data_IF_637137075449
#
_entry.id   IF_637137075449
#
_cell.length_a   1.000
_cell.length_b   1.000
_cell.length_c   1.000
_cell.angle_alpha   90.00
_cell.angle_beta   90.00
_cell.angle_gamma   90.00
#
_symmetry.space_group_name_H-M   'P 1'
#
loop_
_entity.id
_entity.type
_entity.pdbx_description
1 polymer ?
#
# COMPACT_ATOMS: atom_id res chain seq x y z
N UNK A 1 -71.51 -64.76 1.28
CA UNK A 1 -71.22 -64.91 0.06
C UNK A 1 -70.95 -63.72 -0.81
N UNK A 2 -69.95 -63.54 -1.52
CA UNK A 2 -69.41 -62.75 -3.07
C UNK A 2 -68.11 -62.72 -2.16
N UNK A 3 -67.13 -63.21 -3.60
CA UNK A 3 -66.04 -62.65 -3.64
C UNK A 3 -66.10 -61.71 -4.79
N UNK A 4 -65.51 -60.81 -4.79
CA UNK A 4 -65.15 -59.89 -5.29
C UNK A 4 -63.62 -59.67 -5.67
N UNK A 5 -63.02 -60.54 -6.56
CA UNK A 5 -61.68 -60.17 -6.60
C UNK A 5 -61.49 -59.34 -7.85
N UNK A 6 -60.59 -58.05 -7.10
CA UNK A 6 -60.76 -57.20 -8.06
C UNK A 6 -58.57 -57.09 -8.30
N UNK A 7 -58.48 -57.54 -9.85
CA UNK A 7 -57.59 -57.46 -10.27
C UNK A 7 -57.08 -55.60 -10.43
N UNK A 8 -56.36 -55.23 -10.25
CA UNK A 8 -55.65 -54.31 -11.10
C UNK A 8 -54.82 -53.54 -10.69
N UNK A 9 -53.64 -53.92 -11.65
CA UNK A 9 -52.46 -52.95 -12.30
C UNK A 9 -51.47 -52.89 -11.76
N UNK A 10 -50.42 -53.53 -11.34
CA UNK A 10 -49.12 -53.59 -11.25
C UNK A 10 -48.77 -52.33 -12.34
N UNK A 11 -48.76 -51.08 -11.81
CA UNK A 11 -47.65 -50.11 -12.51
C UNK A 11 -46.77 -50.06 -11.88
N UNK A 12 -45.31 -50.61 -12.20
CA UNK A 12 -44.17 -50.30 -11.68
C UNK A 12 -43.57 -49.02 -12.51
N UNK A 13 -44.23 -48.16 -11.41
CA UNK A 13 -43.39 -46.76 -11.66
C UNK A 13 -41.89 -47.19 -11.31
N UNK A 14 -41.37 -46.91 -12.37
CA UNK A 14 -39.86 -46.97 -12.29
C UNK A 14 -39.72 -45.37 -12.22
N UNK A 15 -39.20 -45.53 -10.82
CA UNK A 15 -38.79 -44.59 -10.13
C UNK A 15 -37.00 -43.84 -10.55
N UNK A 16 -37.23 -43.07 -12.13
CA UNK A 16 -36.05 -42.50 -12.35
C UNK A 16 -35.57 -41.79 -10.75
N UNK A 17 -34.51 -42.28 -10.02
CA UNK A 17 -33.69 -41.39 -9.48
C UNK A 17 -33.30 -40.44 -9.46
N UNK A 18 -33.65 -39.44 -10.11
CA UNK A 18 -33.34 -37.71 -9.52
C UNK A 18 -32.15 -38.15 -8.96
N UNK A 19 -30.97 -38.46 -9.33
CA UNK A 19 -29.81 -38.18 -8.51
C UNK A 19 -29.81 -36.54 -8.94
N UNK A 20 -30.28 -35.72 -7.90
CA UNK A 20 -29.92 -34.76 -7.70
C UNK A 20 -28.20 -34.19 -8.19
N UNK A 21 -27.75 -33.77 -9.13
CA UNK A 21 -26.61 -33.47 -9.02
C UNK A 21 -26.53 -32.71 -7.91
N UNK A 22 -25.67 -32.97 -6.95
CA UNK A 22 -25.07 -32.13 -5.90
C UNK A 22 -24.21 -30.48 -6.80
N UNK A 23 -24.88 -29.38 -7.15
CA UNK A 23 -24.50 -28.70 -7.61
C UNK A 23 -23.32 -28.37 -6.66
N UNK A 24 -22.19 -28.73 -7.56
CA UNK A 24 -20.67 -29.34 -6.97
C UNK A 24 -20.38 -28.27 -6.67
N UNK A 25 -20.29 -27.76 -5.08
CA UNK A 25 -19.65 -26.40 -4.83
C UNK A 25 -18.38 -26.70 -5.21
N UNK A 26 -18.09 -25.24 -5.58
CA UNK A 26 -16.85 -25.18 -5.71
C UNK A 26 -15.91 -25.22 -5.03
N UNK A 27 -14.05 -25.64 -5.18
CA UNK A 27 -13.34 -26.15 -4.20
C UNK A 27 -13.02 -24.89 -3.38
N UNK A 28 -12.86 -24.62 -2.13
CA UNK A 28 -12.70 -23.48 -1.18
C UNK A 28 -11.29 -22.86 -1.37
N UNK A 29 -10.94 -21.73 -1.10
CA UNK A 29 -9.59 -21.31 -1.13
C UNK A 29 -9.06 -22.01 -0.39
N UNK A 30 -7.34 -22.94 -1.20
CA UNK A 30 -6.78 -23.63 -0.53
C UNK A 30 -6.96 -25.17 -0.93
N UNK A 31 -8.36 -25.46 -1.20
CA UNK A 31 -8.82 -26.74 -1.26
C UNK A 31 -8.37 -27.36 -2.78
N UNK A 32 -8.20 -28.71 -2.86
CA UNK A 32 -8.23 -29.77 -4.15
C UNK A 32 -8.72 -29.30 -5.27
N UNK A 33 -8.64 -29.03 -6.27
CA UNK A 33 -9.37 -28.70 -7.14
C UNK A 33 -8.90 -29.45 -8.92
N UNK A 34 -8.07 -30.06 -8.88
CA UNK A 34 -7.19 -31.07 -10.05
C UNK A 34 -6.63 -32.06 -9.58
N UNK A 35 -6.06 -32.69 -10.60
CA UNK A 35 -4.94 -33.80 -10.54
C UNK A 35 -5.62 -35.46 -10.84
N UNK A 36 -4.38 -35.98 -11.23
CA UNK A 36 -4.50 -37.08 -12.70
C UNK A 36 -4.96 -37.84 -11.14
N UNK A 37 -6.70 -38.57 -11.51
CA UNK A 37 -7.75 -39.33 -11.22
C UNK A 37 -8.77 -38.84 -10.01
N UNK A 38 -8.70 -37.44 -9.97
CA UNK A 38 -9.30 -36.34 -8.89
C UNK A 38 -10.69 -36.40 -9.88
N UNK A 39 -11.59 -36.82 -8.56
CA UNK A 39 -13.48 -37.00 -9.25
C UNK A 39 -14.08 -36.08 -8.28
N UNK A 40 -13.51 -35.17 -7.32
CA UNK A 40 -14.25 -33.96 -6.86
C UNK A 40 -14.25 -32.91 -8.03
N UNK A 41 -14.86 -31.72 -7.35
CA UNK A 41 -14.75 -30.08 -7.83
C UNK A 41 -13.29 -29.78 -8.94
N UNK A 42 -14.30 -29.24 -9.55
CA UNK A 42 -12.63 -28.46 -10.60
C UNK A 42 -13.39 -27.22 -11.11
N UNK A 43 -13.94 -26.47 -9.90
CA UNK A 43 -13.40 -24.80 -10.09
C UNK A 43 -13.60 -24.64 -8.22
N UNK A 44 -12.88 -23.54 -8.58
CA UNK A 44 -12.70 -22.84 -7.02
C UNK A 44 -13.74 -21.70 -6.73
N UNK A 45 -13.75 -21.73 -5.47
CA UNK A 45 -14.98 -20.43 -4.97
C UNK A 45 -14.01 -19.11 -5.56
N UNK A 46 -15.01 -18.13 -5.50
CA UNK A 46 -14.81 -16.48 -6.14
C UNK A 46 -13.43 -15.81 -5.51
N UNK A 47 -12.53 -15.71 -5.96
CA UNK A 47 -11.25 -14.82 -6.27
C UNK A 47 -9.93 -15.95 -5.85
N UNK A 48 -10.05 -17.24 -6.24
CA UNK A 48 -9.33 -18.03 -6.78
C UNK A 48 -9.46 -19.38 -7.88
N UNK A 49 -8.40 -19.16 -8.21
CA UNK A 49 -8.16 -20.42 -9.51
C UNK A 49 -7.50 -21.70 -9.10
N UNK A 50 -7.75 -22.55 -10.02
CA UNK A 50 -7.11 -24.13 -9.90
C UNK A 50 -5.56 -23.89 -10.38
N UNK A 51 -4.97 -24.29 -9.63
CA UNK A 51 -3.52 -24.22 -10.22
C UNK A 51 -2.33 -25.26 -9.99
N UNK A 52 -2.29 -26.38 -10.53
CA UNK A 52 -1.66 -27.69 -10.37
C UNK A 52 -0.28 -27.07 -10.28
N UNK A 53 -0.05 -28.41 -8.87
CA UNK A 53 1.54 -27.95 -8.73
C UNK A 53 3.25 -28.65 -9.33
N UNK A 54 3.65 -27.34 -9.70
CA UNK A 54 4.81 -27.27 -10.57
C UNK A 54 5.50 -29.13 -10.08
N UNK A 55 5.51 -29.66 -9.02
CA UNK A 55 6.11 -30.94 -8.89
C UNK A 55 5.09 -31.94 -8.50
N UNK A 56 3.54 -32.05 -8.97
CA UNK A 56 2.45 -33.01 -8.70
C UNK A 56 1.53 -32.75 -10.04
N UNK A 57 1.88 -33.93 -10.73
CA UNK A 57 0.51 -33.82 -11.45
C UNK A 57 -0.89 -34.14 -11.05
N UNK A 58 -0.78 -34.86 -9.94
CA UNK A 58 -1.79 -35.41 -9.50
C UNK A 58 -3.17 -34.61 -8.37
N UNK A 59 -2.08 -33.49 -8.39
CA UNK A 59 -2.66 -32.14 -6.92
C UNK A 59 -2.33 -30.66 -7.70
N UNK A 60 -3.84 -30.13 -8.09
CA UNK A 60 -3.89 -28.87 -8.72
C UNK A 60 -4.99 -28.36 -7.28
N UNK A 61 -4.56 -27.05 -6.55
CA UNK A 61 -5.14 -26.30 -5.63
C UNK A 61 -5.47 -25.10 -5.96
N UNK A 62 -6.51 -24.72 -5.40
CA UNK A 62 -7.22 -23.31 -5.79
C UNK A 62 -6.11 -23.11 -4.86
N UNK A 63 -5.43 -22.18 -5.59
CA UNK A 63 -5.11 -20.67 -5.11
C UNK A 63 -5.40 -19.67 -5.26
N UNK A 64 -5.40 -18.40 -4.25
CA UNK A 64 -6.02 -16.95 -4.45
C UNK A 64 -5.47 -16.17 -5.70
N UNK A 65 -5.89 -15.24 -6.60
CA UNK A 65 -5.49 -14.69 -7.35
C UNK A 65 -4.41 -14.05 -6.74
N UNK A 66 -2.96 -13.93 -7.21
CA UNK A 66 -2.29 -13.10 -6.96
C UNK A 66 -2.29 -11.48 -7.45
N UNK A 67 -2.80 -10.96 -7.08
CA UNK A 67 -3.50 -9.50 -7.36
C UNK A 67 -3.61 -9.32 -9.20
N UNK A 68 -4.77 -9.52 -9.33
CA UNK A 68 -5.53 -8.98 -10.84
C UNK A 68 -6.03 -10.04 -11.89
N UNK A 69 -7.08 -9.89 -12.85
CA UNK A 69 -7.91 -9.50 -12.83
C UNK A 69 -8.74 -10.53 -14.09
N UNK A 70 -10.43 -10.48 -13.83
CA UNK A 70 -10.82 -9.77 -13.94
C UNK A 70 -12.55 -10.12 -14.13
N UNK A 71 -13.90 -9.48 -13.93
CA UNK A 71 -14.89 -9.26 -14.78
C UNK A 71 -15.45 -7.91 -14.87
N UNK A 72 -14.82 -7.37 -16.29
CA UNK A 72 -15.45 -5.78 -17.10
C UNK A 72 -16.03 -4.98 -16.42
N UNK A 73 -15.01 -4.16 -16.02
CA UNK A 73 -15.35 -2.28 -16.54
C UNK A 73 -14.13 -2.02 -17.25
N UNK A 74 -14.45 -0.93 -17.74
CA UNK A 74 -13.80 -0.10 -18.37
C UNK A 74 -12.84 0.81 -17.44
N UNK A 75 -11.40 0.87 -18.32
CA UNK A 75 -10.43 1.47 -17.78
C UNK A 75 -11.16 2.88 -17.54
N UNK A 76 -10.82 3.40 -15.91
CA UNK A 76 -11.36 4.98 -15.26
C UNK A 76 -10.52 5.82 -16.25
N UNK A 77 -11.86 6.91 -16.20
CA UNK A 77 -10.97 8.38 -16.72
C UNK A 77 -9.27 8.74 -16.37
N UNK A 78 -8.19 8.72 -16.93
CA UNK A 78 -7.10 8.84 -17.00
C UNK A 78 -6.51 7.30 -16.57
N UNK A 79 -6.90 6.49 -16.65
CA UNK A 79 -6.47 4.76 -16.39
C UNK A 79 -5.63 4.30 -17.25
N UNK A 80 -4.58 3.71 -17.10
CA UNK A 80 -4.44 3.06 -18.17
C UNK A 80 -4.82 1.82 -18.92
N UNK A 81 -5.03 2.07 -20.45
CA UNK A 81 -5.79 1.44 -21.20
C UNK A 81 -5.62 0.83 -22.41
N UNK A 82 -4.05 0.58 -22.45
CA UNK A 82 -3.53 0.23 -23.48
C UNK A 82 -1.99 0.01 -23.24
N UNK A 83 -0.66 -0.36 -24.41
CA UNK A 83 0.62 -0.35 -24.14
C UNK A 83 1.19 -1.85 -24.28
N UNK A 84 2.21 -1.81 -25.32
CA UNK A 84 3.25 -3.50 -25.15
C UNK A 84 2.94 -3.96 -23.88
N UNK A 85 2.44 -5.11 -23.51
CA UNK A 85 2.55 -6.11 -22.58
C UNK A 85 1.56 -5.94 -21.65
N UNK A 86 0.74 -4.89 -21.58
CA UNK A 86 -0.89 -4.02 -20.78
C UNK A 86 -1.99 -5.54 -21.18
N UNK A 87 -2.38 -5.99 -19.70
CA UNK A 87 -2.63 -7.07 -19.28
C UNK A 87 -4.31 -6.78 -19.24
N UNK A 88 -4.75 -5.47 -18.70
CA UNK A 88 -5.82 -4.63 -18.25
C UNK A 88 -6.81 -4.45 -18.97
N UNK A 89 -7.90 -3.55 -18.85
CA UNK A 89 -8.58 -3.49 -19.35
C UNK A 89 -8.09 -2.27 -20.75
N UNK A 90 -8.99 -2.54 -22.29
CA UNK A 90 -8.68 -1.64 -23.11
C UNK A 90 -9.74 -1.14 -23.50
N UNK A 91 -10.82 -0.63 -23.05
CA UNK A 91 -12.11 0.69 -23.11
C UNK A 91 -11.76 1.18 -22.08
N UNK A 92 -12.29 2.75 -22.06
CA UNK A 92 -12.36 3.84 -20.65
C UNK A 92 -13.78 4.12 -20.55
N UNK A 93 -14.13 4.58 -19.42
CA UNK A 93 -15.22 4.77 -19.01
C UNK A 93 -15.77 6.31 -20.01
N UNK A 94 -17.47 5.81 -20.11
CA UNK A 94 -18.01 6.75 -20.91
C UNK A 94 -17.65 8.42 -20.97
N UNK A 95 -17.10 8.87 -22.20
CA UNK A 95 -16.69 10.36 -22.05
C UNK A 95 -15.73 10.16 -22.23
N UNK A 96 -14.50 8.89 -21.89
CA UNK A 96 -13.40 8.95 -22.33
C UNK A 96 -13.11 8.36 -23.38
N UNK A 97 -11.46 8.65 -24.17
CA UNK A 97 -11.34 7.59 -25.37
C UNK A 97 -9.32 7.07 -24.59
N UNK A 98 -9.28 5.91 -25.25
CA UNK A 98 -7.86 5.72 -24.91
C UNK A 98 -6.54 6.31 -25.82
N UNK A 99 -6.16 7.12 -25.49
CA UNK A 99 -5.09 8.06 -26.38
C UNK A 99 -3.51 7.41 -25.91
N UNK A 100 -2.96 6.78 -26.82
CA UNK A 100 -1.34 6.16 -26.99
C UNK A 100 -0.47 7.58 -26.32
N UNK A 101 0.11 7.17 -25.67
CA UNK A 101 0.91 8.72 -24.74
C UNK A 101 2.44 8.35 -26.37
N UNK A 102 2.45 10.10 -26.38
CA UNK A 102 3.38 10.08 -27.50
C UNK A 102 5.17 10.04 -27.37
N UNK A 103 6.14 8.77 -27.43
CA UNK A 103 6.85 9.01 -27.02
C UNK A 103 6.82 7.74 -26.51
N UNK A 104 5.90 6.97 -25.89
CA UNK A 104 5.31 5.87 -25.11
C UNK A 104 4.76 4.40 -25.90
N UNK A 105 5.17 3.70 -26.36
CA UNK A 105 4.44 1.96 -27.03
C UNK A 105 4.24 1.15 -25.99
N UNK A 106 4.47 1.66 -24.55
CA UNK A 106 4.01 0.42 -23.67
C UNK A 106 2.98 0.97 -22.39
N UNK A 107 2.57 2.38 -22.85
CA UNK A 107 1.60 2.93 -22.01
C UNK A 107 0.59 3.67 -22.76
N UNK A 108 -0.66 3.14 -22.86
CA UNK A 108 -1.81 4.28 -23.22
C UNK A 108 -2.70 5.05 -22.46
N UNK A 109 -3.91 5.39 -22.58
CA UNK A 109 -4.35 6.21 -21.29
C UNK A 109 -5.80 6.51 -21.74
N UNK A 110 -6.58 6.32 -20.52
CA UNK A 110 -7.73 6.86 -21.56
C UNK A 110 -8.33 8.36 -20.81
N UNK A 111 -8.36 9.45 -22.11
CA UNK A 111 -8.35 10.92 -21.83
C UNK A 111 -9.47 11.02 -21.71
N UNK A 112 -10.46 12.39 -21.64
CA UNK A 112 -11.67 12.72 -21.50
C UNK A 112 -11.74 13.45 -22.45
N UNK A 113 -13.15 13.32 -23.38
CA UNK A 113 -13.59 13.74 -24.98
C UNK A 113 -13.84 15.03 -24.62
N UNK A 114 -12.78 15.96 -25.20
CA UNK A 114 -13.12 17.50 -25.07
C UNK A 114 -13.13 17.63 -26.84
N UNK A 115 -14.82 17.83 -27.30
CA UNK A 115 -14.89 18.28 -28.54
C UNK A 115 -14.15 19.69 -28.38
N UNK A 116 -13.22 19.75 -29.27
CA UNK A 116 -12.79 21.16 -29.81
C UNK A 116 -12.35 20.84 -31.18
N UNK A 117 -13.07 21.22 -32.25
CA UNK A 117 -12.74 21.03 -34.09
C UNK A 117 -11.67 22.13 -34.30
N UNK A 118 -10.98 21.28 -35.00
CA UNK A 118 -9.90 21.53 -35.96
C UNK A 118 -9.92 20.58 -36.86
N UNK A 119 -10.91 20.56 -37.70
CA UNK A 119 -11.02 19.21 -39.44
C UNK A 119 -9.47 20.19 -40.13
N UNK A 120 -8.78 18.58 -40.27
CA UNK A 120 -7.57 18.81 -41.07
C UNK A 120 -7.43 16.97 -41.36
N UNK A 121 -8.25 16.92 -42.45
CA UNK A 121 -7.72 15.90 -43.62
C UNK A 121 -7.38 14.42 -43.05
N UNK A 122 -8.33 13.94 -43.12
CA UNK A 122 -8.04 12.20 -43.52
C UNK A 122 -6.58 12.15 -44.82
N UNK A 123 -5.82 11.25 -44.19
CA UNK A 123 -4.98 10.78 -45.73
C UNK A 123 -4.54 8.93 -45.01
N UNK A 124 -5.03 8.12 -45.79
CA UNK A 124 -4.87 7.19 -45.90
C UNK A 124 -3.79 6.39 -46.49
N UNK A 125 -3.07 5.70 -45.65
CA UNK A 125 -1.77 5.00 -46.29
C UNK A 125 -1.29 3.64 -45.77
N UNK A 126 -2.34 2.61 -46.50
CA UNK A 126 -1.39 1.23 -46.74
C UNK A 126 -0.06 0.72 -46.16
N UNK A 127 -1.29 -0.50 -45.07
CA UNK A 127 -0.39 -1.81 -45.02
C UNK A 127 1.08 -2.29 -46.01
N UNK A 128 2.37 -1.91 -45.46
CA UNK A 128 3.20 -2.53 -45.87
C UNK A 128 3.77 -3.30 -45.11
N UNK A 129 3.81 -5.33 -45.29
CA UNK A 129 4.64 -5.86 -44.81
C UNK A 129 5.91 -6.01 -45.31
N UNK A 130 7.01 -5.85 -44.30
CA UNK A 130 8.20 -7.19 -44.20
C UNK A 130 8.74 -7.81 -43.64
N UNK A 131 9.48 -8.90 -43.68
CA UNK A 131 9.90 -10.01 -43.77
C UNK A 131 10.92 -10.17 -43.03
N UNK A 132 10.92 -11.22 -42.38
CA UNK A 132 12.33 -11.65 -41.29
C UNK A 132 13.44 -11.82 -42.14
N UNK A 133 14.84 -11.61 -41.47
CA UNK A 133 16.07 -12.37 -41.68
C UNK A 133 17.09 -12.31 -40.67
N UNK A 134 17.45 -13.70 -40.11
CA UNK A 134 18.00 -14.65 -39.33
C UNK A 134 19.76 -13.88 -39.44
N UNK A 135 20.33 -14.15 -38.26
CA UNK A 135 21.49 -14.20 -38.18
C UNK A 135 22.24 -14.72 -36.75
N UNK A 136 22.35 -15.85 -36.56
CA UNK A 136 23.56 -17.00 -36.04
C UNK A 136 24.16 -16.22 -34.70
N UNK A 137 24.22 -17.40 -33.84
CA UNK A 137 25.06 -17.31 -32.42
C UNK A 137 26.62 -17.41 -33.12
N UNK A 138 27.60 -17.50 -31.86
CA UNK A 138 28.17 -18.39 -31.49
C UNK A 138 28.25 -18.71 -29.96
N UNK A 139 28.89 -19.94 -30.02
CA UNK A 139 29.03 -20.99 -28.50
C UNK A 139 30.42 -21.03 -28.02
N UNK A 140 30.19 -20.67 -26.84
CA UNK A 140 31.13 -21.70 -25.61
C UNK A 140 32.56 -21.66 -26.17
N UNK A 141 33.12 -21.37 -24.61
CA UNK A 141 34.23 -22.17 -24.52
C UNK A 141 34.45 -21.94 -22.75
N UNK A 142 34.31 -23.55 -21.92
CA UNK A 142 34.59 -23.56 -20.65
C UNK A 142 35.89 -23.70 -20.09
N UNK A 143 36.57 -23.35 -19.23
CA UNK A 143 37.61 -24.16 -18.78
C UNK A 143 37.74 -24.30 -17.05
N UNK A 144 37.79 -25.83 -16.97
CA UNK A 144 38.01 -25.42 -15.41
C UNK A 144 39.49 -25.69 -15.01
N UNK A 145 39.59 -24.80 -13.81
CA UNK A 145 40.60 -25.21 -13.04
C UNK A 145 40.77 -25.26 -10.87
N UNK A 146 40.83 -26.74 -11.22
CA UNK A 146 41.52 -26.78 -8.89
C UNK A 146 41.04 -26.29 -8.10
N UNK A 147 40.03 -27.21 -7.40
CA UNK A 147 40.13 -26.97 -5.65
C UNK A 147 42.02 -26.87 -5.25
N UNK A 148 41.48 -26.13 -3.75
CA UNK A 148 42.74 -26.57 -2.74
C UNK A 148 42.39 -26.61 -1.22
N UNK A 149 42.15 -27.86 -1.19
CA UNK A 149 41.96 -27.95 0.00
C UNK A 149 42.69 -27.77 1.34
N UNK A 150 42.42 -27.13 2.38
CA UNK A 150 42.81 -26.58 3.78
C UNK A 150 41.83 -26.83 5.08
N UNK A 151 42.56 -27.82 5.84
CA UNK A 151 42.27 -28.49 6.52
C UNK A 151 41.94 -27.91 8.22
N UNK A 152 41.04 -27.66 9.10
CA UNK A 152 41.24 -27.70 10.80
C UNK A 152 41.36 -25.90 11.20
N UNK A 153 40.76 -25.74 12.13
CA UNK A 153 40.82 -26.33 13.87
C UNK A 153 39.58 -25.82 14.39
N UNK A 154 39.14 -26.21 15.16
CA UNK A 154 37.71 -26.71 16.54
C UNK A 154 38.66 -25.40 17.30
N UNK A 155 38.29 -24.55 17.90
CA UNK A 155 38.07 -24.13 19.16
C UNK A 155 36.39 -23.97 20.05
N UNK A 156 36.07 -25.12 21.47
CA UNK A 156 34.86 -25.17 21.79
C UNK A 156 35.08 -23.86 23.12
N UNK A 157 34.22 -23.30 23.22
CA UNK A 157 34.23 -22.14 24.41
C UNK A 157 32.56 -22.15 24.89
N UNK A 158 32.36 -23.04 26.06
CA UNK A 158 31.07 -23.12 26.84
C UNK A 158 31.20 -21.32 27.85
N UNK A 159 30.01 -20.76 27.62
CA UNK A 159 30.04 -20.38 28.64
C UNK A 159 29.09 -20.52 29.17
N UNK A 160 28.27 -20.53 30.75
CA UNK A 160 27.46 -20.85 31.63
C UNK A 160 26.19 -19.96 32.09
N UNK A 161 24.96 -20.79 31.88
CA UNK A 161 23.82 -20.04 32.46
C UNK A 161 23.66 -19.62 33.49
N UNK A 162 23.18 -18.32 33.39
CA UNK A 162 22.79 -18.09 34.80
C UNK A 162 21.43 -16.85 35.02
N UNK A 163 20.34 -18.07 35.55
CA UNK A 163 18.94 -17.52 35.82
C UNK A 163 18.99 -16.10 36.55
N UNK A 164 17.98 -15.01 36.46
CA UNK A 164 17.08 -14.18 37.83
C UNK A 164 16.08 -14.79 37.29
N UNK A 165 14.55 -14.37 37.84
CA UNK A 165 13.76 -14.57 37.60
C UNK A 165 13.12 -12.51 37.99
N UNK A 166 12.57 -12.08 37.10
CA UNK A 166 11.43 -11.18 37.71
C UNK A 166 9.95 -11.10 36.44
N UNK A 167 8.76 -11.16 36.96
CA UNK A 167 7.54 -10.76 37.06
C UNK A 167 7.13 -10.11 35.03
N UNK A 168 6.34 -11.90 34.99
CA UNK A 168 6.02 -11.09 33.35
C UNK A 168 4.30 -10.64 33.47
N UNK A 169 4.68 -9.27 33.28
CA UNK A 169 3.29 -8.55 32.76
C UNK A 169 2.35 -9.32 31.90
N UNK A 170 1.68 -10.18 31.52
CA UNK A 170 0.94 -10.26 30.56
C UNK A 170 0.63 -9.40 29.52
N UNK A 171 1.21 -9.96 28.21
CA UNK A 171 1.35 -9.15 26.74
C UNK A 171 0.48 -9.83 26.03
N UNK A 172 -0.43 -8.76 25.56
CA UNK A 172 -1.36 -9.13 24.95
C UNK A 172 -1.37 -9.05 23.59
N UNK A 173 -0.04 -9.75 22.79
CA UNK A 173 -0.14 -9.70 21.62
C UNK A 173 -0.84 -10.49 20.15
N UNK A 174 -1.07 -9.64 19.23
CA UNK A 174 -0.85 -10.45 17.84
C UNK A 174 -2.24 -9.79 17.12
N UNK A 175 -1.72 -8.60 16.06
CA UNK A 175 -2.25 -8.40 14.96
C UNK A 175 -1.96 -7.56 14.78
N UNK A 176 -1.51 -6.12 14.98
CA UNK A 176 -0.53 -4.69 14.36
C UNK A 176 0.68 -4.64 13.76
N UNK A 177 1.53 -6.49 13.21
CA UNK A 177 2.56 -6.05 12.87
C UNK A 177 4.36 -5.48 12.79
N UNK A 178 3.75 -4.90 14.10
CA UNK A 178 5.01 -4.02 14.97
C UNK A 178 4.88 -4.59 16.54
N UNK A 179 6.41 -4.35 17.24
CA UNK A 179 6.66 -4.41 18.74
C UNK A 179 6.96 -3.48 19.07
N UNK A 180 7.64 -3.12 20.91
CA UNK A 180 7.66 -2.17 21.41
C UNK A 180 9.26 -2.31 21.75
N UNK A 181 10.00 -1.83 21.36
CA UNK A 181 11.38 -1.29 21.66
C UNK A 181 12.35 -1.75 22.76
N UNK A 182 12.77 -2.42 23.24
CA UNK A 182 12.86 -2.71 24.43
C UNK A 182 14.43 -1.77 24.82
N UNK A 183 14.08 -0.54 25.48
CA UNK A 183 15.05 0.19 25.73
C UNK A 183 14.16 1.57 24.87
N UNK A 184 13.40 1.59 24.18
CA UNK A 184 12.92 2.85 23.11
C UNK A 184 12.70 3.97 24.23
N UNK A 185 12.44 5.13 23.53
CA UNK A 185 12.42 6.35 23.44
C UNK A 185 10.35 5.89 24.00
N UNK A 186 10.43 6.68 25.02
CA UNK A 186 8.86 6.83 25.67
C UNK A 186 8.46 7.57 26.66
N UNK A 187 6.92 8.32 26.82
CA UNK A 187 7.13 9.26 27.38
C UNK A 187 5.31 9.85 27.41
N UNK A 188 5.15 10.89 27.99
CA UNK A 188 3.69 11.08 27.89
C UNK A 188 4.48 12.90 26.48
N UNK A 189 3.22 13.04 25.89
CA UNK A 189 3.57 14.32 24.81
C UNK A 189 2.25 14.62 24.27
N UNK A 190 2.30 15.90 23.51
CA UNK A 190 1.02 16.52 22.58
C UNK A 190 1.32 16.49 21.33
N UNK A 191 0.14 16.51 20.69
CA UNK A 191 0.08 16.67 19.64
C UNK A 191 -0.54 17.65 18.80
N UNK A 192 -0.03 18.22 17.44
CA UNK A 192 -0.74 18.92 16.70
C UNK A 192 -1.09 18.90 15.26
N UNK A 193 -1.44 19.26 14.27
CA UNK A 193 -1.78 18.47 12.69
C UNK A 193 -1.25 19.71 11.79
N UNK A 194 -0.41 18.86 10.59
CA UNK A 194 -0.78 20.05 9.39
C UNK A 194 0.10 19.08 8.08
N UNK A 195 -0.43 19.95 7.35
CA UNK A 195 0.20 19.68 5.80
C UNK A 195 0.67 20.77 4.91
N UNK A 196 2.00 21.13 5.03
CA UNK A 196 2.85 22.19 4.43
C UNK A 196 3.02 21.96 3.25
N UNK A 197 2.78 20.51 2.66
CA UNK A 197 3.37 19.79 1.32
C UNK A 197 5.21 20.12 1.37
N UNK A 198 6.24 20.49 2.15
CA UNK A 198 7.30 20.26 2.04
C UNK A 198 7.99 19.16 2.18
N UNK A 199 8.98 19.56 1.20
CA UNK A 199 9.99 18.12 1.45
C UNK A 199 9.98 17.90 3.06
N UNK A 200 10.20 16.52 3.80
CA UNK A 200 10.52 16.21 4.96
C UNK A 200 11.58 16.37 5.32
N UNK A 201 11.92 17.05 6.80
CA UNK A 201 13.80 16.80 6.90
C UNK A 201 14.41 15.83 6.86
N UNK A 202 13.91 14.14 6.86
CA UNK A 202 14.07 13.02 6.89
C UNK A 202 14.59 12.67 5.50
N UNK A 203 13.84 13.27 4.07
CA UNK A 203 14.23 13.05 3.20
C UNK A 203 15.43 13.25 2.86
N UNK A 204 16.58 13.66 3.03
CA UNK A 204 17.85 14.50 3.23
C UNK A 204 18.64 13.56 3.57
N UNK A 205 19.79 12.98 2.75
CA UNK A 205 20.92 12.30 2.70
C UNK A 205 21.60 12.15 4.30
N UNK A 206 22.07 11.06 4.90
CA UNK A 206 23.18 11.43 5.90
C UNK A 206 22.46 12.07 7.57
N UNK A 207 21.26 12.01 7.56
CA UNK A 207 20.18 12.45 8.43
C UNK A 207 20.03 11.66 9.72
N UNK A 208 19.78 10.13 9.53
CA UNK A 208 20.15 9.35 10.00
C UNK A 208 20.54 7.88 9.73
N UNK A 209 20.73 6.49 10.30
CA UNK A 209 21.62 5.74 10.29
C UNK A 209 20.44 4.96 9.17
N UNK A 210 19.98 4.61 7.97
CA UNK A 210 19.03 4.03 7.29
C UNK A 210 18.88 3.77 6.15
N UNK A 211 18.55 2.43 5.65
CA UNK A 211 18.23 2.10 4.16
C UNK A 211 18.14 2.73 3.18
N UNK A 212 17.21 4.13 3.34
CA UNK A 212 17.34 5.04 2.39
C UNK A 212 17.13 6.22 2.83
N UNK A 213 16.77 7.53 2.61
CA UNK A 213 16.26 8.97 3.35
C UNK A 213 14.74 8.74 3.14
N UNK A 214 13.92 9.70 3.76
CA UNK A 214 12.18 9.42 3.17
C UNK A 214 12.26 9.69 2.11
N UNK A 215 11.21 9.33 0.88
CA UNK A 215 11.24 9.43 -0.43
C UNK A 215 10.56 10.97 -0.01
N UNK A 216 10.72 11.23 -1.57
CA UNK A 216 10.65 13.03 -2.15
C UNK A 216 9.84 12.92 -3.30
N UNK A 217 8.80 13.73 -3.59
CA UNK A 217 8.18 13.15 -4.69
C UNK A 217 8.11 14.70 -5.56
N UNK A 218 8.04 14.76 -6.82
CA UNK A 218 7.51 15.91 -7.85
C UNK A 218 6.37 16.42 -7.01
N UNK A 219 5.60 17.67 -7.70
CA UNK A 219 4.57 18.28 -7.64
C UNK A 219 3.88 17.24 -8.18
N UNK A 220 3.54 16.42 -8.49
CA UNK A 220 2.62 15.59 -8.60
C UNK A 220 2.32 14.99 -7.38
N UNK A 221 3.17 14.66 -6.54
CA UNK A 221 3.02 13.80 -5.13
C UNK A 221 3.35 12.10 -5.69
N UNK A 222 3.79 11.94 -6.65
CA UNK A 222 4.15 10.57 -7.20
C UNK A 222 4.90 10.20 -7.31
N UNK A 223 5.32 10.70 -8.25
CA UNK A 223 7.12 10.37 -8.99
C UNK A 223 8.15 10.90 -7.97
N UNK A 224 8.88 9.63 -8.04
CA UNK A 224 10.10 10.30 -6.93
C UNK A 224 11.07 11.26 -7.61
N UNK A 225 11.80 11.77 -6.83
CA UNK A 225 13.24 12.62 -7.02
C UNK A 225 14.19 12.14 -6.32
N UNK A 226 15.34 12.29 -6.98
CA UNK A 226 16.77 12.52 -6.03
C UNK A 226 16.43 12.90 -5.07
N UNK A 227 16.91 12.20 -3.61
CA UNK A 227 17.03 12.70 -2.35
C UNK A 227 17.91 13.76 -1.74
N UNK A 228 18.86 14.62 -3.02
CA UNK A 228 19.24 15.66 -2.90
C UNK A 228 18.43 17.26 -3.87
N UNK A 229 17.03 16.50 -4.25
CA UNK A 229 16.18 17.72 -4.98
C UNK A 229 15.64 18.70 -3.76
N UNK A 230 15.84 20.18 -4.37
CA UNK A 230 16.19 20.52 -3.32
C UNK A 230 14.22 21.06 -3.17
N UNK A 231 13.66 21.43 -1.91
CA UNK A 231 12.63 20.96 -1.37
C UNK A 231 11.70 22.49 -1.86
N UNK A 232 10.37 22.19 -2.39
CA UNK A 232 9.79 23.57 -2.86
C UNK A 232 9.55 24.38 -1.82
N UNK A 233 9.22 24.06 -0.81
CA UNK A 233 9.29 25.26 0.17
C UNK A 233 10.41 26.34 0.39
N UNK A 234 11.77 25.68 -0.45
CA UNK A 234 13.03 26.89 -0.63
C UNK A 234 13.24 26.78 -1.64
N UNK A 235 12.00 26.94 -2.92
CA UNK A 235 12.46 27.23 -4.18
C UNK A 235 12.27 26.08 -5.63
N UNK A 236 12.34 25.04 -4.83
CA UNK A 236 13.05 23.44 -6.07
C UNK A 236 11.80 23.59 -6.11
N UNK A 237 11.66 21.62 -6.14
CA UNK A 237 10.53 21.06 -7.10
C UNK A 237 10.45 19.54 -5.79
N UNK A 238 10.99 19.52 -5.15
CA UNK A 238 10.66 18.09 -3.89
C UNK A 238 10.01 18.44 -3.29
N UNK A 239 8.61 17.71 -2.62
CA UNK A 239 7.47 18.22 -1.96
C UNK A 239 7.18 16.06 -1.24
N UNK A 240 6.67 16.74 0.05
CA UNK A 240 6.33 15.52 0.05
C UNK A 240 5.39 14.43 -0.58
N UNK A 241 5.69 13.23 -0.14
CA UNK A 241 4.78 12.17 -1.25
C UNK A 241 3.52 11.94 -0.61
N UNK A 242 2.08 11.78 -1.68
CA UNK A 242 0.92 11.74 -1.39
C UNK A 242 0.94 10.58 -0.47
N UNK A 243 1.45 9.10 -0.80
CA UNK A 243 1.24 8.26 -0.38
C UNK A 243 2.01 8.48 1.54
N UNK A 244 2.26 9.48 1.85
CA UNK A 244 2.59 10.09 3.37
C UNK A 244 1.57 10.16 3.92
N UNK A 245 0.43 9.95 3.82
CA UNK A 245 -1.08 10.55 4.20
C UNK A 245 -1.52 9.36 5.08
N UNK A 246 -2.22 9.82 6.48
CA UNK A 246 -2.52 9.24 7.33
C UNK A 246 -3.89 8.04 7.11
N UNK A 247 -4.00 6.59 7.53
CA UNK A 247 -4.96 5.88 7.14
C UNK A 247 -5.68 5.31 8.14
N UNK A 248 -6.63 4.20 8.62
CA UNK A 248 -7.32 3.33 9.32
C UNK A 248 -6.93 2.27 9.38
N UNK A 249 -6.12 1.40 9.93
CA UNK A 249 -6.27 -0.04 10.34
C UNK A 249 -7.77 -1.05 10.27
N UNK A 250 -8.00 -0.07 11.69
CA UNK A 250 -8.91 -0.67 11.80
C UNK A 250 -9.77 0.53 12.74
N UNK A 251 -10.90 0.32 13.29
CA UNK A 251 -11.56 1.66 14.76
C UNK A 251 -10.88 1.91 15.27
N UNK A 252 -9.90 0.98 15.58
CA UNK A 252 -8.94 1.12 17.31
C UNK A 252 -7.60 1.38 16.46
N UNK A 253 -6.82 1.05 15.40
CA UNK A 253 -5.54 1.35 15.16
C UNK A 253 -5.83 2.35 13.77
N UNK A 254 -4.67 3.45 13.70
CA UNK A 254 -4.42 3.72 12.51
C UNK A 254 -2.90 3.87 12.06
N UNK A 255 -2.94 4.07 11.15
CA UNK A 255 -1.15 4.21 10.59
C UNK A 255 -1.04 5.84 10.03
N UNK A 256 0.01 6.15 10.08
CA UNK A 256 0.42 7.73 9.43
C UNK A 256 1.85 7.93 9.62
N UNK A 257 2.34 9.07 9.43
CA UNK A 257 3.47 9.85 9.34
C UNK A 257 3.61 11.11 10.76
N UNK A 258 4.72 11.70 10.88
CA UNK A 258 4.58 12.92 11.82
C UNK A 258 6.02 13.52 11.65
N UNK A 259 5.50 14.86 11.96
CA UNK A 259 7.09 15.32 13.11
C UNK A 259 7.17 15.09 13.80
N UNK A 260 8.31 15.00 14.81
CA UNK A 260 8.04 15.25 15.90
C UNK A 260 9.54 16.05 16.57
N UNK A 261 9.64 16.34 17.79
CA UNK A 261 10.58 16.99 18.96
C UNK A 261 10.78 15.52 20.37
N UNK A 262 11.17 14.78 20.07
CA UNK A 262 11.63 13.92 21.36
C UNK A 262 12.84 14.28 22.02
N UNK A 263 12.53 14.68 23.50
CA UNK A 263 13.01 15.04 24.91
C UNK A 263 14.34 13.68 25.05
N UNK A 264 15.53 14.81 25.03
CA UNK A 264 16.85 14.00 24.97
C UNK A 264 17.28 13.06 23.67
N UNK A 265 16.76 13.35 22.58
CA UNK A 265 17.12 12.53 21.22
C UNK A 265 17.68 13.67 20.29
N UNK A 266 17.54 13.70 18.80
CA UNK A 266 18.14 14.55 18.33
C UNK A 266 17.29 14.09 16.48
N UNK A 267 17.36 14.55 15.66
CA UNK A 267 17.02 13.97 14.14
C UNK A 267 17.91 12.78 14.13
N UNK A 268 19.17 12.47 14.37
CA UNK A 268 19.36 10.97 13.74
C UNK A 268 18.64 9.69 14.98
N UNK A 269 18.45 10.60 16.07
CA UNK A 269 17.75 9.52 16.99
C UNK A 269 16.26 8.99 16.12
N UNK A 270 15.79 10.23 15.83
CA UNK A 270 13.93 9.76 15.71
C UNK A 270 14.08 9.75 13.98
N UNK A 271 14.46 10.01 13.09
CA UNK A 271 14.24 9.92 11.68
C UNK A 271 14.01 8.58 11.12
N UNK A 272 13.18 8.46 10.61
CA UNK A 272 12.40 7.38 10.32
C UNK A 272 12.30 5.84 11.32
N UNK A 273 12.47 6.68 12.72
CA UNK A 273 11.84 5.41 13.80
C UNK A 273 9.99 5.84 13.89
N UNK A 274 9.61 4.54 14.53
CA UNK A 274 8.05 4.62 14.95
C UNK A 274 7.96 4.52 16.06
N UNK A 275 7.10 4.80 16.01
CA UNK A 275 5.86 5.31 17.39
C UNK A 275 5.23 4.99 17.82
N UNK A 276 3.98 3.82 19.30
CA UNK A 276 2.99 3.78 18.80
C UNK A 276 2.60 4.99 19.84
N UNK A 277 1.72 5.67 19.39
CA UNK A 277 0.74 7.12 20.24
C UNK A 277 -0.43 6.28 20.87
N UNK A 278 -0.73 6.52 22.00
CA UNK A 278 -2.36 6.34 22.70
C UNK A 278 -2.89 7.93 23.15
N UNK A 279 -3.63 8.31 22.37
CA UNK A 279 -4.09 9.00 22.54
C UNK A 279 -4.83 9.24 24.36
N UNK A 280 -4.94 10.36 24.94
CA UNK A 280 -5.12 10.32 26.47
C UNK A 280 -6.34 11.51 26.46
N UNK A 281 -6.36 12.12 25.99
CA UNK A 281 -8.00 13.11 25.62
C UNK A 281 -8.64 13.37 24.25
N UNK A 282 -9.29 14.39 23.91
CA UNK A 282 -9.73 14.55 22.92
C UNK A 282 -11.14 13.25 22.40
N UNK A 283 -11.76 13.38 21.45
CA UNK A 283 -12.15 12.62 20.71
C UNK A 283 -11.73 11.16 20.58
N UNK A 284 -10.69 11.26 20.43
CA UNK A 284 -9.59 9.79 19.58
C UNK A 284 -9.34 9.36 21.23
N UNK A 285 -9.49 9.75 22.42
CA UNK A 285 -9.09 9.40 23.58
C UNK A 285 -9.27 7.73 23.32
N UNK A 286 -8.06 6.70 23.85
CA UNK A 286 -7.75 5.09 23.92
C UNK A 286 -7.58 4.53 22.59
N UNK A 287 -7.70 5.47 21.12
CA UNK A 287 -6.91 5.06 20.09
C UNK A 287 -5.93 5.14 20.06
N UNK A 288 -5.02 4.34 19.59
CA UNK A 288 -3.62 4.29 19.26
C UNK A 288 -3.70 4.67 17.97
N UNK A 289 -2.29 5.61 17.41
CA UNK A 289 -1.98 5.71 16.16
C UNK A 289 -0.33 5.43 15.86
N UNK A 290 0.23 4.64 15.19
CA UNK A 290 1.61 3.92 14.67
C UNK A 290 1.82 5.15 13.78
N UNK A 291 2.74 6.10 14.31
CA UNK A 291 3.60 7.14 13.16
C UNK A 291 4.96 7.26 13.09
N UNK A 292 5.49 7.05 11.99
CA UNK A 292 7.11 6.95 11.51
C UNK A 292 7.39 8.35 11.19
N UNK A 293 8.08 9.15 12.27
CA UNK A 293 8.97 10.36 11.83
C UNK A 293 9.70 10.41 10.74
N UNK A 294 9.10 11.43 9.69
CA UNK A 294 9.31 11.67 8.95
C UNK A 294 10.37 13.53 8.40
N UNK A 295 10.09 14.06 9.59
CA UNK A 295 10.26 15.69 9.43
C UNK A 295 10.92 15.60 11.05
N UNK A 296 11.88 16.89 11.38
CA UNK A 296 11.70 17.33 12.90
C UNK A 296 10.38 18.74 12.71
N UNK A 297 9.78 18.46 14.18
CA UNK A 297 9.14 20.11 14.77
C UNK A 297 10.00 21.31 15.44
N UNK A 298 11.12 21.70 15.08
CA UNK A 298 12.18 22.47 15.18
C UNK A 298 11.40 23.42 15.99
N UNK A 299 10.12 24.10 15.84
CA UNK A 299 9.35 24.88 16.78
C UNK A 299 8.40 24.18 18.36
N UNK A 300 8.54 22.87 18.37
CA UNK A 300 7.58 22.34 18.84
C UNK A 300 7.90 21.41 20.03
N UNK A 301 7.15 21.92 21.58
CA UNK A 301 7.80 21.45 22.68
C UNK A 301 8.67 20.17 22.34
N UNK A 302 9.20 20.18 24.21
CA UNK A 302 9.65 18.81 24.15
C UNK A 302 8.46 17.17 23.90
N UNK A 303 8.83 16.52 23.60
CA UNK A 303 7.79 15.38 23.43
C UNK A 303 6.59 15.78 22.21
N UNK A 304 7.14 16.27 21.60
CA UNK A 304 5.61 16.77 20.54
C UNK A 304 5.70 16.19 19.21
N UNK A 305 4.63 15.60 18.75
CA UNK A 305 4.44 14.83 17.55
C UNK A 305 3.48 15.89 16.83
N UNK A 306 3.69 16.43 15.34
CA UNK A 306 2.97 17.24 14.62
C UNK A 306 2.26 16.15 13.49
N UNK A 307 0.98 15.78 13.94
CA UNK A 307 0.83 14.42 12.69
C UNK A 307 0.42 14.92 11.39
N UNK A 308 1.04 14.46 10.09
CA UNK A 308 0.57 14.53 8.58
C UNK A 308 -0.65 14.70 8.66
N UNK A 309 -0.93 15.48 8.25
CA UNK A 309 -3.15 15.13 7.68
C UNK A 309 -3.21 16.21 6.80
N UNK A 310 -3.16 16.04 5.64
CA UNK A 310 -4.08 16.45 4.70
C UNK A 310 -4.83 18.16 5.08
N UNK A 311 -4.87 18.98 4.88
CA UNK A 311 -6.05 20.13 5.30
C UNK A 311 -5.58 20.38 6.91
N UNK A 312 -4.66 19.55 7.59
CA UNK A 312 -3.97 20.36 8.71
C UNK A 312 -3.67 21.64 9.31
N UNK A 313 -3.10 21.83 8.26
CA UNK A 313 -2.96 23.63 8.56
C UNK A 313 -1.39 23.49 7.39
N UNK A 314 -0.66 24.68 7.11
CA UNK A 314 0.21 24.82 6.44
C UNK A 314 1.39 25.06 7.37
N UNK A 315 0.93 25.84 8.37
CA UNK A 315 2.01 26.23 9.51
C UNK A 315 2.76 27.62 9.07
N UNK A 316 3.85 26.85 9.13
CA UNK A 316 4.99 28.38 8.98
C UNK A 316 5.27 28.52 7.41
N UNK A 317 5.26 27.43 6.87
CA UNK A 317 5.52 27.26 5.48
C UNK A 317 4.28 26.68 4.43
N UNK A 318 4.67 27.32 3.28
CA UNK A 318 3.34 26.81 2.44
C UNK A 318 3.72 26.24 1.11
N UNK A 319 4.85 25.22 1.07
CA UNK A 319 4.66 24.07 -0.06
C UNK A 319 3.56 23.91 -1.02
N UNK A 320 1.96 24.13 -0.33
CA UNK A 320 1.20 23.40 -1.42
C UNK A 320 0.84 24.60 -2.03
N UNK A 321 1.12 26.15 -1.90
CA UNK A 321 1.10 26.96 -2.77
C UNK A 321 1.35 26.57 -4.05
N UNK A 322 3.38 26.31 -4.21
CA UNK A 322 3.74 25.88 -5.41
C UNK A 322 3.49 24.36 -5.81
N UNK A 323 2.68 23.53 -5.31
CA UNK A 323 2.94 22.07 -5.94
C UNK A 323 1.32 22.15 -6.41
N UNK A 324 -0.03 22.84 -5.33
CA UNK A 324 -0.84 22.34 -5.65
C UNK A 324 -2.11 23.57 -6.10
N UNK A 325 -1.43 25.14 -6.00
CA UNK A 325 -2.03 26.24 -6.31
C UNK A 325 -2.43 26.34 -4.86
N UNK A 326 -2.47 25.86 -4.09
CA UNK A 326 -2.77 26.30 -2.41
C UNK A 326 -3.16 27.83 -2.14
N UNK A 327 -4.13 27.74 -1.71
CA UNK A 327 -3.90 29.86 -0.71
C UNK A 327 -2.91 30.06 -0.28
N UNK A 328 -2.89 31.43 0.54
CA UNK A 328 -1.65 31.58 0.80
C UNK A 328 -1.60 31.01 1.92
N UNK A 329 -2.48 30.88 2.75
CA UNK A 329 -2.74 30.23 4.43
C UNK A 329 -2.85 28.73 4.09
N UNK A 330 -3.33 28.24 2.69
CA UNK A 330 -3.32 26.55 2.58
C UNK A 330 -4.95 26.72 2.39
N UNK A 331 -5.18 25.08 2.49
CA UNK A 331 -7.09 25.25 2.24
C UNK A 331 -7.89 25.72 3.47
N UNK A 332 -7.38 26.27 4.34
CA UNK A 332 -8.37 26.52 5.74
C UNK A 332 -7.21 27.48 6.97
N UNK A 333 -7.61 27.58 7.59
CA UNK A 333 -6.60 28.36 8.66
C UNK A 333 -5.20 28.39 8.60
N UNK A 334 -4.16 28.76 8.28
CA UNK A 334 -2.91 28.54 8.11
C UNK A 334 -2.69 27.34 9.29
N UNK A 335 -2.72 27.98 10.46
CA UNK A 335 -2.71 26.78 11.95
C UNK A 335 -4.31 26.22 11.98
N UNK A 336 -4.52 24.56 11.97
CA UNK A 336 -5.68 24.10 12.36
C UNK A 336 -6.14 23.72 10.98
N UNK A 337 -5.73 24.50 9.95
CA UNK A 337 -6.14 23.77 8.51
C UNK A 337 -8.16 23.68 8.37
N UNK A 338 -8.13 23.40 7.39
CA UNK A 338 -9.84 22.73 7.46
C UNK A 338 -10.47 22.64 8.74
N UNK A 339 -12.12 22.95 8.66
CA UNK A 339 -13.04 22.85 9.66
C UNK A 339 -13.89 21.94 9.91
N UNK A 340 -14.52 21.52 8.60
CA UNK A 340 -15.17 20.61 8.44
C UNK A 340 -14.85 19.34 7.35
N UNK A 341 -15.54 17.87 7.01
CA UNK A 341 -15.38 17.32 6.33
C UNK A 341 -16.00 17.41 4.87
N UNK A 342 -16.61 18.69 4.38
CA UNK A 342 -17.30 19.37 3.40
C UNK A 342 -15.78 19.78 2.74
N UNK A 343 -14.95 20.80 3.33
CA UNK A 343 -13.94 21.50 3.39
C UNK A 343 -12.85 20.27 2.42
N UNK A 344 -12.88 19.29 2.54
CA UNK A 344 -11.79 18.38 2.39
C UNK A 344 -12.09 18.25 0.49
N UNK A 345 -13.17 18.69 0.17
CA UNK A 345 -13.62 18.46 -1.43
C UNK A 345 -12.39 19.83 -2.16
N UNK A 346 -11.93 20.59 -0.96
CA UNK A 346 -11.45 21.82 -1.71
C UNK A 346 -9.67 21.55 -1.70
N UNK A 347 -9.34 20.45 -1.72
CA UNK A 347 -8.09 19.70 -1.69
C UNK A 347 -7.49 18.79 -3.11
N UNK A 348 -7.12 18.95 -3.23
CA UNK A 348 -6.57 17.84 -4.59
C UNK A 348 -7.02 16.52 -4.12
N UNK A 349 -7.49 15.84 -5.24
CA UNK A 349 -7.93 14.40 -5.26
C UNK A 349 -7.07 13.49 -4.44
N UNK A 350 -5.64 13.66 -4.76
CA UNK A 350 -4.83 12.38 -4.47
C UNK A 350 -4.97 12.63 -2.69
N UNK A 351 -5.20 13.80 -1.97
CA UNK A 351 -5.29 14.43 -0.73
C UNK A 351 -6.21 14.14 0.15
N UNK A 352 -7.17 13.80 -0.54
CA UNK A 352 -9.17 13.62 0.62
C UNK A 352 -8.78 12.93 1.28
N UNK A 353 -8.30 11.71 1.09
CA UNK A 353 -8.60 10.01 1.92
C UNK A 353 -7.58 10.95 3.26
N UNK A 354 -6.38 11.20 3.51
CA UNK A 354 -6.07 11.90 4.90
C UNK A 354 -6.50 12.95 5.23
N UNK A 355 -7.22 13.92 4.47
CA UNK A 355 -7.93 14.70 4.84
C UNK A 355 -9.30 14.02 5.58
N UNK A 356 -10.03 13.52 5.39
CA UNK A 356 -11.60 12.96 5.44
C UNK A 356 -11.13 11.76 6.56
N UNK A 357 -9.69 11.13 6.72
CA UNK A 357 -9.01 10.27 7.95
C UNK A 357 -9.44 11.53 9.42
N UNK A 358 -9.17 12.43 8.98
CA UNK A 358 -8.89 13.66 10.37
C UNK A 358 -10.65 13.53 10.67
N UNK A 359 -11.32 13.98 10.13
CA UNK A 359 -12.69 13.74 10.24
C UNK A 359 -13.45 12.54 10.99
N UNK A 360 -13.03 11.69 10.30
CA UNK A 360 -13.89 9.95 10.44
C UNK A 360 -13.62 9.06 11.63
N UNK A 361 -12.15 8.91 11.47
CA UNK A 361 -10.98 8.23 12.78
C UNK A 361 -10.99 9.06 13.50
N UNK A 362 -10.12 9.95 13.24
CA UNK A 362 -9.11 10.56 14.48
C UNK A 362 -10.26 12.13 15.03
N UNK A 363 -11.86 11.58 14.59
CA UNK A 363 -13.19 12.60 14.97
C UNK A 363 -12.36 14.51 15.04
N UNK A 364 -11.78 14.73 14.17
CA UNK A 364 -11.64 15.96 14.29
C UNK A 364 -11.06 16.70 15.71
N UNK A 365 -9.73 15.79 16.24
CA UNK A 365 -9.26 15.77 17.76
C UNK A 365 -8.63 16.41 17.69
N UNK A 366 -8.63 17.87 18.80
CA UNK A 366 -7.84 19.24 18.19
C UNK A 366 -6.72 19.12 19.40
N UNK A 367 -5.81 18.92 18.77
CA UNK A 367 -4.32 18.61 19.66
C UNK A 367 -4.50 17.53 20.95
N UNK A 368 -4.87 16.32 21.07
CA UNK A 368 -4.91 15.54 21.96
C UNK A 368 -3.62 15.47 22.48
N UNK A 369 -3.63 15.03 23.67
CA UNK A 369 -2.50 14.46 24.09
C UNK A 369 -2.20 13.27 24.39
N UNK A 370 -0.96 12.46 24.27
CA UNK A 370 -0.70 11.54 24.10
C UNK A 370 -0.05 10.85 24.92
N UNK A 371 0.15 9.47 25.32
CA UNK A 371 1.55 8.44 25.80
C UNK A 371 2.09 7.91 24.36
N UNK A 372 3.61 7.69 24.10
CA UNK A 372 4.04 7.74 23.24
C UNK A 372 5.15 6.18 23.91
N UNK A 373 5.88 5.11 22.99
CA UNK A 373 6.80 4.15 23.07
C UNK A 373 7.17 3.70 21.84
N UNK A 374 8.98 3.93 21.49
CA UNK A 374 9.35 3.69 20.27
C UNK A 374 8.80 1.79 19.99
N UNK A 375 8.38 1.91 18.42
CA UNK A 375 8.18 0.27 18.19
C UNK A 375 8.83 0.28 16.67
N UNK A 376 9.44 -0.93 16.52
CA UNK A 376 9.30 -1.10 14.86
C UNK A 376 8.97 -0.82 14.17
N UNK A 377 9.03 -0.24 13.31
CA UNK A 377 8.10 -0.29 12.13
C UNK A 377 7.69 -1.29 11.39
N UNK A 378 5.99 -1.03 11.50
CA UNK A 378 5.32 -1.49 10.18
C UNK A 378 5.86 -1.47 8.93
N UNK A 379 5.79 -2.43 8.03
CA UNK A 379 5.92 -2.74 6.82
C UNK A 379 4.88 -1.77 6.31
N UNK A 380 4.18 -1.42 6.39
CA UNK A 380 3.21 -0.80 5.13
C UNK A 380 3.84 1.08 5.52
N UNK A 381 4.53 1.87 6.53
CA UNK A 381 5.00 2.69 6.76
C UNK A 381 6.35 2.87 6.16
N UNK A 382 7.30 2.05 6.37
CA UNK A 382 8.83 2.00 5.82
C UNK A 382 8.50 1.60 4.36
N UNK A 383 7.40 0.83 3.49
CA UNK A 383 6.94 0.71 2.04
C UNK A 383 7.15 2.41 1.64
N UNK A 384 5.80 2.83 1.67
CA UNK A 384 5.34 4.22 2.03
C UNK A 384 5.82 5.27 1.58
N UNK A 385 7.57 5.26 2.50
CA UNK A 385 8.48 6.40 3.23
C UNK A 385 9.81 6.01 2.05
N UNK A 386 9.82 4.48 1.96
CA UNK A 386 11.15 4.53 1.66
C UNK A 386 12.37 4.39 2.06
N UNK A 387 11.89 4.32 3.82
CA UNK A 387 13.11 4.70 4.68
C UNK A 387 12.76 3.63 6.05
N UNK A 388 13.88 3.05 6.24
CA UNK A 388 13.96 1.93 7.19
C UNK A 388 15.29 2.20 8.21
N UNK A 389 15.29 2.06 9.79
CA UNK A 389 16.37 2.11 10.01
C UNK A 389 17.17 1.21 10.12
N UNK A 390 18.37 1.09 10.48
CA UNK A 390 19.47 -0.21 9.94
C UNK A 390 19.88 -0.91 11.48
#
# INVERSE_FOLDING_TARGET
MKFTVAITSIAVALALSSSSAEAASCSSVYGQCGGIGWTGPTCCDAGSTCTAQENNKYYSQCLPHSKSASSSSCSSVYGQCGGIGWSGPTCCESGSTCVAQEGNKYYSQCLPGSQNNNAGTATTTKKTTTKASTTKAPTTTAKATTTKTTTKTTTTKTVTKTSTTAAASTSTSSSAGYKAISGGKSGSGSTTRYWDCCKASCSWPGKASVTGPVDTCASNGISLLDANSQSGCNGGNGFMCNNNQPWAVNDELAYGFAAASIAGSNEAGWCCGCYELTFTSGAASGKKMVVQVTNTGGDLGSNHFDLQMPGGGVGIFNGCAAQWGAPNDGWGARYGGVSSVSDCASLPSALQAGCKWRFNWFKNSDNPTMTFKEVTCPAELTTRSGCERK
#
